data_IF_557652188777
#
_entry.id   IF_557652188777
#
_cell.length_a   1.000
_cell.length_b   1.000
_cell.length_c   1.000
_cell.angle_alpha   90.00
_cell.angle_beta   90.00
_cell.angle_gamma   90.00
#
_symmetry.space_group_name_H-M   'P 1'
#
loop_
_entity.id
_entity.type
_entity.pdbx_description
1 polymer ?
#
# COMPACT_ATOMS: atom_id res chain seq x y z
N UNK A 1 -23.83 -14.29 5.69
CA UNK A 1 -22.67 -14.79 5.25
C UNK A 1 -22.72 -15.54 3.94
N UNK A 2 -21.86 -15.33 2.87
CA UNK A 2 -21.60 -16.23 1.82
C UNK A 2 -21.44 -17.84 1.67
N UNK A 3 -22.13 -18.74 1.35
CA UNK A 3 -22.09 -19.92 1.44
C UNK A 3 -21.35 -20.68 0.51
N UNK A 4 -20.56 -20.92 0.24
CA UNK A 4 -19.13 -21.82 0.18
C UNK A 4 -19.70 -22.34 -1.55
N UNK A 5 -20.57 -23.29 -1.02
CA UNK A 5 -21.66 -24.44 -1.95
C UNK A 5 -22.69 -23.48 -2.40
N UNK A 6 -23.17 -22.44 -2.43
CA UNK A 6 -24.03 -21.73 -3.28
C UNK A 6 -23.69 -21.37 -4.46
N UNK A 7 -23.65 -22.15 -5.87
CA UNK A 7 -23.26 -21.82 -6.89
C UNK A 7 -23.75 -22.76 -7.74
N UNK A 8 -23.74 -22.11 -9.26
CA UNK A 8 -24.32 -22.92 -10.07
C UNK A 8 -23.68 -23.29 -11.48
N UNK A 9 -22.59 -22.64 -11.41
CA UNK A 9 -21.46 -22.84 -12.04
C UNK A 9 -20.17 -23.15 -12.21
N UNK A 10 -19.52 -24.23 -12.04
CA UNK A 10 -17.92 -24.87 -11.99
C UNK A 10 -17.00 -24.90 -13.16
N UNK A 11 -16.20 -23.94 -13.21
CA UNK A 11 -15.24 -24.52 -14.47
C UNK A 11 -13.98 -24.60 -13.79
N UNK A 12 -12.64 -24.94 -14.76
CA UNK A 12 -11.33 -24.93 -14.04
C UNK A 12 -10.50 -24.02 -15.03
N UNK A 13 -9.38 -23.51 -14.91
CA UNK A 13 -9.07 -22.29 -15.52
C UNK A 13 -7.59 -22.81 -15.25
N UNK A 14 -6.58 -22.20 -16.17
CA UNK A 14 -4.94 -21.60 -16.13
C UNK A 14 -4.58 -20.57 -15.82
N UNK A 15 -4.09 -19.64 -14.37
CA UNK A 15 -3.66 -18.38 -14.10
C UNK A 15 -2.52 -18.44 -13.34
N UNK A 16 -1.61 -17.80 -14.13
CA UNK A 16 0.42 -17.24 -13.65
C UNK A 16 0.50 -18.85 -13.45
N UNK A 17 0.88 -20.13 -14.31
CA UNK A 17 0.87 -21.40 -14.41
C UNK A 17 0.64 -21.84 -13.43
N UNK A 18 -0.74 -21.62 -12.55
CA UNK A 18 -1.06 -22.68 -11.84
C UNK A 18 -2.82 -22.77 -12.44
N UNK A 19 -3.12 -24.22 -12.05
CA UNK A 19 -4.49 -24.50 -12.23
C UNK A 19 -5.64 -24.14 -10.96
N UNK A 20 -6.59 -23.97 -11.33
CA UNK A 20 -7.35 -23.95 -10.55
C UNK A 20 -9.41 -24.13 -10.89
N UNK A 21 -9.94 -24.96 -9.89
CA UNK A 21 -11.37 -25.17 -10.43
C UNK A 21 -12.36 -23.67 -9.92
N UNK A 22 -12.82 -23.01 -10.24
CA UNK A 22 -13.58 -21.76 -10.25
C UNK A 22 -15.44 -21.65 -10.22
N UNK A 23 -15.66 -21.34 -9.42
CA UNK A 23 -17.19 -21.23 -9.37
C UNK A 23 -17.90 -19.75 -9.14
N UNK A 24 -18.83 -19.83 -10.04
CA UNK A 24 -19.51 -18.73 -10.36
C UNK A 24 -19.99 -17.38 -8.80
N UNK A 25 -19.82 -18.18 -8.09
CA UNK A 25 -19.94 -17.50 -6.78
C UNK A 25 -18.91 -16.81 -6.13
N UNK A 26 -17.93 -16.78 -7.22
CA UNK A 26 -16.26 -16.24 -6.89
C UNK A 26 -15.77 -17.04 -5.81
N UNK A 27 -15.68 -18.69 -5.41
CA UNK A 27 -15.28 -19.50 -4.44
C UNK A 27 -13.99 -20.12 -5.44
N UNK A 28 -12.94 -20.41 -5.34
CA UNK A 28 -11.72 -20.70 -6.01
C UNK A 28 -11.24 -21.70 -5.37
N UNK A 29 -10.42 -22.65 -5.76
CA UNK A 29 -9.71 -24.39 -5.37
C UNK A 29 -8.59 -24.18 -6.18
N UNK A 30 -7.09 -24.18 -5.49
CA UNK A 30 -6.05 -24.48 -6.57
C UNK A 30 -5.64 -25.68 -6.18
N UNK A 31 -5.33 -25.78 -6.98
CA UNK A 31 -4.78 -27.67 -7.15
C UNK A 31 -3.38 -27.60 -6.89
N UNK A 32 -2.95 -29.38 -6.36
CA UNK A 32 -1.29 -29.03 -6.08
C UNK A 32 -0.77 -29.17 -7.71
N UNK A 33 0.67 -29.05 -7.49
CA UNK A 33 1.33 -28.64 -9.00
C UNK A 33 2.05 -30.79 -8.94
N UNK A 34 1.97 -31.37 -10.34
CA UNK A 34 2.32 -32.46 -10.41
C UNK A 34 3.18 -32.97 -10.11
N UNK A 35 3.08 -34.10 -9.11
CA UNK A 35 4.41 -34.88 -8.57
C UNK A 35 4.71 -34.29 -7.40
N UNK A 36 4.14 -33.03 -6.87
CA UNK A 36 4.70 -32.04 -5.76
C UNK A 36 3.57 -32.04 -4.68
N UNK A 37 4.54 -32.35 -3.37
CA UNK A 37 2.96 -32.31 -2.17
C UNK A 37 2.40 -31.01 -2.23
N UNK A 38 0.47 -30.92 -2.28
CA UNK A 38 0.41 -30.01 -1.48
C UNK A 38 0.24 -28.97 -0.89
N UNK A 39 0.54 -27.87 -1.00
CA UNK A 39 0.85 -26.52 -0.15
C UNK A 39 -0.41 -26.42 0.27
N UNK A 40 -0.22 -25.23 2.06
CA UNK A 40 -1.10 -24.39 2.51
C UNK A 40 -2.62 -24.01 1.63
N UNK A 41 -2.43 -23.63 0.88
CA UNK A 41 -3.93 -23.18 -0.40
C UNK A 41 -4.09 -23.78 -1.37
N UNK A 42 -3.41 -25.16 -1.21
CA UNK A 42 -4.00 -25.96 -2.16
C UNK A 42 -5.38 -27.48 -1.49
N UNK A 43 -5.89 -27.91 -2.51
CA UNK A 43 -7.23 -28.75 -1.74
C UNK A 43 -8.46 -28.48 -1.08
N UNK A 44 -8.85 -26.99 -0.77
CA UNK A 44 -10.04 -26.65 -0.58
C UNK A 44 -10.77 -25.44 -0.99
N UNK A 45 -12.15 -25.22 -0.87
CA UNK A 45 -12.79 -23.85 -1.97
C UNK A 45 -12.71 -22.91 -0.45
N UNK A 46 -12.61 -21.63 -0.88
CA UNK A 46 -12.37 -20.48 -0.74
C UNK A 46 -12.66 -19.07 -1.16
N UNK A 47 -13.41 -18.18 -0.44
CA UNK A 47 -13.56 -16.83 -1.32
C UNK A 47 -12.28 -16.10 -0.67
N UNK A 48 -10.91 -16.72 -0.50
CA UNK A 48 -9.83 -15.81 0.01
C UNK A 48 -9.79 -15.21 1.27
N UNK A 49 -8.94 -14.27 1.43
CA UNK A 49 -8.59 -13.48 2.54
C UNK A 49 -8.44 -11.95 1.77
N UNK A 50 -9.66 -11.24 2.68
CA UNK A 50 -9.18 -9.74 2.20
C UNK A 50 -7.57 -9.15 2.62
N UNK A 51 -7.59 -8.48 1.78
CA UNK A 51 -6.17 -7.57 1.74
C UNK A 51 -6.55 -6.33 2.51
N UNK A 52 -5.95 -5.90 3.39
CA UNK A 52 -6.38 -4.53 4.54
C UNK A 52 -5.72 -3.50 3.46
N UNK A 53 -5.03 -3.44 2.33
CA UNK A 53 -4.43 -2.09 1.61
C UNK A 53 -5.38 -2.01 0.58
N UNK A 54 -5.67 -2.94 -0.33
CA UNK A 54 -6.91 -3.08 -1.27
C UNK A 54 -8.22 -3.56 -1.45
N UNK A 55 -8.15 -4.00 -0.49
CA UNK A 55 -9.42 -4.41 0.01
C UNK A 55 -9.76 -6.23 -0.91
N UNK A 56 -9.65 -6.20 -2.06
CA UNK A 56 -9.41 -7.37 -2.75
C UNK A 56 -9.31 -8.28 -2.17
N UNK A 57 -9.93 -9.51 -2.36
CA UNK A 57 -9.64 -11.26 -1.83
C UNK A 57 -8.72 -11.54 -2.36
N UNK A 58 -7.57 -12.80 -2.21
CA UNK A 58 -6.17 -13.26 -2.24
C UNK A 58 -6.49 -14.47 -1.51
N UNK A 59 -5.57 -15.82 -2.58
CA UNK A 59 -5.28 -16.92 -2.63
C UNK A 59 -4.16 -16.60 -2.78
N UNK A 60 -3.09 -16.73 -1.56
CA UNK A 60 -1.87 -17.19 -1.81
C UNK A 60 -1.46 -16.08 -2.45
N UNK A 61 -1.18 -14.31 -2.26
CA UNK A 61 -1.34 -13.37 -2.78
C UNK A 61 -1.58 -13.22 -4.02
N UNK A 62 -2.65 -14.22 -5.06
CA UNK A 62 -2.82 -13.72 -5.82
C UNK A 62 -4.47 -13.56 -6.27
N UNK A 63 -4.93 -12.50 -6.77
CA UNK A 63 -6.17 -11.99 -6.64
C UNK A 63 -7.46 -13.13 -7.18
N UNK A 64 -8.28 -12.98 -6.05
CA UNK A 64 -9.41 -13.79 -6.61
C UNK A 64 -10.47 -13.21 -7.81
N UNK A 65 -10.74 -12.14 -7.87
CA UNK A 65 -11.23 -11.48 -9.17
C UNK A 65 -10.43 -11.91 -10.49
N UNK A 66 -9.40 -11.76 -10.36
CA UNK A 66 -8.47 -12.00 -11.62
C UNK A 66 -8.58 -13.45 -11.75
N UNK A 67 -8.07 -14.63 -11.49
CA UNK A 67 -9.09 -15.86 -11.29
C UNK A 67 -10.36 -16.32 -12.17
N UNK A 68 -10.96 -16.18 -11.23
CA UNK A 68 -12.54 -15.71 -11.84
C UNK A 68 -12.86 -15.40 -13.12
N UNK A 69 -12.56 -13.94 -13.45
CA UNK A 69 -12.15 -13.34 -14.45
C UNK A 69 -11.45 -14.17 -15.82
N UNK A 70 -11.03 -14.86 -15.63
CA UNK A 70 -9.90 -15.25 -16.25
C UNK A 70 -11.02 -16.82 -16.59
N UNK A 71 -11.29 -16.96 -15.78
CA UNK A 71 -12.21 -18.54 -16.03
C UNK A 71 -13.35 -18.49 -16.60
N UNK A 72 -14.15 -17.25 -16.34
CA UNK A 72 -15.54 -17.21 -17.17
C UNK A 72 -15.59 -16.61 -18.25
N UNK A 73 -14.79 -15.40 -18.43
CA UNK A 73 -14.30 -14.54 -19.49
C UNK A 73 -13.49 -14.63 -20.66
N UNK A 74 -12.73 -15.73 -20.27
CA UNK A 74 -11.23 -16.09 -20.52
C UNK A 74 -10.54 -14.71 -20.35
N UNK A 75 -9.05 -15.07 -20.94
CA UNK A 75 -7.91 -14.49 -20.96
C UNK A 75 -8.26 -12.59 -21.09
N UNK A 76 -7.38 -12.12 -20.21
CA UNK A 76 -7.26 -10.21 -20.40
C UNK A 76 -7.65 -10.16 -21.60
N UNK A 77 -8.29 -9.48 -22.23
CA UNK A 77 -8.06 -9.23 -24.10
C UNK A 77 -6.69 -7.84 -24.26
N UNK A 78 -6.50 -7.30 -23.58
CA UNK A 78 -5.42 -6.28 -24.13
C UNK A 78 -4.62 -6.00 -22.58
N UNK A 79 -3.63 -5.74 -22.66
CA UNK A 79 -2.48 -5.42 -21.79
C UNK A 79 -3.19 -4.08 -21.09
N UNK A 80 -4.40 -2.97 -20.94
CA UNK A 80 -4.95 -2.17 -20.79
C UNK A 80 -6.00 -2.65 -19.87
N UNK A 81 -6.60 -3.64 -19.89
CA UNK A 81 -7.34 -4.28 -19.42
C UNK A 81 -7.55 -5.04 -18.02
N UNK A 82 -8.17 -4.54 -16.94
CA UNK A 82 -8.35 -4.77 -15.97
C UNK A 82 -10.07 -5.06 -15.26
N UNK A 83 -9.80 -5.75 -14.34
CA UNK A 83 -11.25 -6.45 -13.53
C UNK A 83 -11.60 -5.67 -12.87
N UNK A 84 -12.59 -4.96 -13.57
CA UNK A 84 -13.78 -4.03 -12.40
C UNK A 84 -14.88 -4.37 -11.93
N UNK A 85 -15.19 -4.31 -10.78
CA UNK A 85 -16.41 -4.70 -9.84
C UNK A 85 -17.43 -3.68 -10.02
N UNK A 86 -18.44 -3.99 -11.11
CA UNK A 86 -19.68 -3.19 -11.44
C UNK A 86 -20.33 -2.52 -9.66
N UNK A 87 -20.33 -3.39 -8.85
CA UNK A 87 -20.77 -2.69 -7.18
C UNK A 87 -19.56 -2.14 -6.48
N UNK A 88 -18.42 -2.02 -6.62
CA UNK A 88 -17.51 -1.38 -6.37
C UNK A 88 -16.74 -2.02 -5.09
N UNK A 89 -17.60 -2.98 -5.09
CA UNK A 89 -17.48 -4.17 -3.50
C UNK A 89 -16.21 -5.33 -4.44
N UNK A 90 -14.77 -4.71 -3.65
CA UNK A 90 -13.74 -5.69 -3.86
C UNK A 90 -14.20 -6.83 -3.37
N UNK A 91 -14.83 -7.20 -2.40
CA UNK A 91 -14.91 -8.49 -1.44
C UNK A 91 -16.14 -9.49 -2.37
N UNK A 92 -17.17 -9.24 -3.18
CA UNK A 92 -17.91 -9.41 -3.91
C UNK A 92 -17.59 -9.96 -5.55
N UNK A 93 -16.71 -11.21 -5.44
CA UNK A 93 -16.04 -12.05 -6.58
C UNK A 93 -17.00 -12.83 -7.26
N UNK A 94 -18.57 -12.64 -7.68
CA UNK A 94 -19.05 -13.35 -8.29
C UNK A 94 -19.31 -13.18 -9.91
N UNK A 95 -19.54 -13.98 -10.26
CA UNK A 95 -19.20 -13.90 -11.99
C UNK A 95 -19.90 -12.34 -12.76
N UNK A 96 -21.19 -12.41 -12.52
CA UNK A 96 -22.06 -11.11 -12.66
C UNK A 96 -21.89 -9.83 -11.77
N UNK A 97 -20.25 -9.49 -11.51
CA UNK A 97 -20.46 -8.28 -10.51
C UNK A 97 -19.01 -7.97 -11.56
N UNK A 98 -18.33 -9.10 -12.23
CA UNK A 98 -16.98 -9.04 -12.82
C UNK A 98 -16.87 -8.69 -14.21
N UNK A 99 -16.12 -7.62 -14.72
CA UNK A 99 -16.12 -7.61 -16.41
C UNK A 99 -14.58 -7.02 -16.41
N UNK A 100 -14.00 -7.26 -17.65
CA UNK A 100 -12.77 -6.94 -18.59
C UNK A 100 -13.18 -5.33 -18.91
N UNK A 101 -12.67 -4.47 -18.10
CA UNK A 101 -12.78 -2.70 -18.83
C UNK A 101 -11.25 -2.31 -19.36
N UNK A 102 -10.88 -1.40 -19.93
CA UNK A 102 -9.96 -0.50 -19.83
C UNK A 102 -10.19 0.50 -18.24
N UNK A 103 -8.93 0.83 -17.99
CA UNK A 103 -8.77 2.39 -16.41
C UNK A 103 -10.10 3.68 -16.93
N UNK A 104 -9.84 3.81 -17.97
CA UNK A 104 -10.89 4.59 -19.14
C UNK A 104 -12.50 4.47 -19.20
N UNK A 105 -12.20 3.32 -19.86
CA UNK A 105 -13.91 2.87 -19.61
C UNK A 105 -14.03 2.52 -18.18
N UNK A 106 -13.70 1.73 -17.24
CA UNK A 106 -14.42 2.09 -15.45
C UNK A 106 -14.53 3.39 -15.20
N UNK A 107 -13.81 4.36 -15.84
CA UNK A 107 -14.15 5.60 -14.92
C UNK A 107 -15.41 6.37 -15.59
N UNK A 108 -15.84 6.28 -17.14
CA UNK A 108 -16.15 6.83 -17.96
C UNK A 108 -17.91 5.82 -17.68
N UNK A 109 -17.91 4.65 -17.56
CA UNK A 109 -19.05 3.19 -18.23
C UNK A 109 -19.58 2.97 -16.68
N UNK A 110 -18.72 3.34 -15.38
CA UNK A 110 -19.37 2.79 -13.79
C UNK A 110 -20.08 3.76 -13.55
N UNK A 111 -21.24 3.71 -13.28
CA UNK A 111 -21.95 5.14 -12.51
C UNK A 111 -21.50 4.98 -11.39
N UNK A 112 -21.17 4.23 -10.82
CA UNK A 112 -20.81 4.21 -9.03
C UNK A 112 -19.21 5.01 -9.06
N UNK A 113 -18.86 4.49 -10.05
CA UNK A 113 -17.58 4.93 -9.96
C UNK A 113 -17.19 6.66 -10.52
N UNK A 114 -17.89 6.97 -11.31
CA UNK A 114 -17.87 8.02 -12.19
C UNK A 114 -18.37 9.02 -10.66
N UNK A 115 -19.90 8.93 -10.10
CA UNK A 115 -20.36 9.20 -9.52
C UNK A 115 -19.47 9.88 -8.31
N UNK A 116 -18.55 8.86 -7.26
CA UNK A 116 -17.68 9.17 -6.75
C UNK A 116 -16.81 10.31 -7.04
N UNK A 117 -15.70 9.88 -8.60
CA UNK A 117 -15.28 11.32 -9.20
C UNK A 117 -15.97 12.65 -8.94
N UNK A 118 -16.92 12.27 -9.22
CA UNK A 118 -17.92 13.88 -9.47
C UNK A 118 -17.79 14.40 -8.07
N UNK A 119 -18.41 13.52 -7.27
CA UNK A 119 -17.99 14.44 -5.69
C UNK A 119 -16.57 14.21 -5.24
N UNK A 120 -15.92 13.67 -5.52
CA UNK A 120 -14.21 14.12 -5.08
C UNK A 120 -13.63 15.64 -6.04
N UNK A 121 -14.16 15.64 -7.68
CA UNK A 121 -13.31 16.09 -8.39
C UNK A 121 -14.05 17.61 -9.06
N UNK A 122 -15.40 17.44 -8.39
CA UNK A 122 -16.77 18.05 -9.06
C UNK A 122 -17.00 17.96 -10.66
N UNK A 123 -16.42 17.52 -11.21
CA UNK A 123 -16.89 16.90 -12.51
C UNK A 123 -15.89 15.88 -13.30
N UNK A 124 -16.15 15.02 -14.13
CA UNK A 124 -15.29 14.46 -15.03
C UNK A 124 -14.35 15.14 -15.52
N UNK A 125 -14.76 16.26 -16.53
CA UNK A 125 -13.87 16.87 -17.18
C UNK A 125 -12.67 17.52 -16.55
N UNK A 126 -13.19 17.82 -15.06
CA UNK A 126 -12.24 18.75 -14.05
C UNK A 126 -10.97 17.25 -14.06
N UNK A 127 -11.36 15.54 -13.40
CA UNK A 127 -10.67 14.69 -13.79
C UNK A 127 -9.87 14.57 -14.83
N UNK A 128 -10.01 14.28 -15.74
CA UNK A 128 -9.74 14.00 -17.62
C UNK A 128 -8.71 15.35 -17.37
N UNK A 129 -8.96 16.87 -16.93
CA UNK A 129 -8.06 17.53 -16.76
C UNK A 129 -6.49 17.52 -16.12
N UNK A 130 -6.68 16.99 -15.02
CA UNK A 130 -5.73 17.34 -13.95
C UNK A 130 -6.11 15.61 -13.21
N UNK A 131 -5.67 14.32 -13.49
CA UNK A 131 -6.17 13.03 -12.63
C UNK A 131 -5.26 12.96 -11.11
N UNK A 132 -4.34 13.95 -10.85
CA UNK A 132 -3.86 14.21 -9.75
C UNK A 132 -4.23 14.53 -8.42
N UNK A 133 -5.70 14.77 -9.27
CA UNK A 133 -6.69 15.34 -7.89
C UNK A 133 -7.25 14.59 -7.29
N UNK A 134 -7.33 13.30 -7.74
CA UNK A 134 -7.93 12.24 -7.17
C UNK A 134 -6.25 11.61 -5.84
N UNK A 135 -4.94 12.15 -6.06
CA UNK A 135 -3.69 11.85 -5.20
C UNK A 135 -4.12 12.52 -4.39
N UNK A 136 -3.94 14.14 -4.30
CA UNK A 136 -3.80 14.82 -3.58
C UNK A 136 -4.98 15.14 -2.52
N UNK A 137 -5.80 14.19 -2.26
CA UNK A 137 -6.60 14.19 -1.46
C UNK A 137 -7.79 12.86 -1.35
N UNK A 138 -6.57 11.69 -1.31
CA UNK A 138 -6.88 10.43 -0.61
C UNK A 138 -7.45 10.20 0.59
N UNK A 139 -8.56 10.17 0.80
CA UNK A 139 -8.95 9.55 1.84
C UNK A 139 -8.70 7.84 1.94
N UNK A 140 -8.18 6.81 3.16
CA UNK A 140 -7.86 6.06 2.71
C UNK A 140 -8.93 5.18 2.13
N UNK A 141 -9.08 4.15 1.47
CA UNK A 141 -10.40 3.48 0.78
C UNK A 141 -10.86 3.28 2.13
N UNK A 142 -12.18 3.58 2.52
CA UNK A 142 -13.18 2.90 3.35
C UNK A 142 -13.75 1.28 2.90
N UNK A 143 -12.31 0.50 3.78
CA UNK A 143 -12.68 -0.76 2.97
C UNK A 143 -13.84 -1.59 4.01
N UNK A 144 -14.13 -1.02 5.44
CA UNK A 144 -14.76 -1.49 6.46
C UNK A 144 -16.16 -2.15 6.00
N UNK A 145 -16.71 -1.21 5.05
CA UNK A 145 -18.33 -1.52 4.49
C UNK A 145 -18.10 -2.83 3.12
N UNK A 146 -16.86 -2.62 2.92
CA UNK A 146 -16.37 -3.95 2.08
C UNK A 146 -16.93 -5.46 2.44
N UNK A 147 -17.86 -6.22 2.07
CA UNK A 147 -17.87 -8.18 2.69
C UNK A 147 -18.12 -8.72 1.53
N UNK A 148 -18.00 -10.15 1.62
CA UNK A 148 -18.46 -11.47 0.96
C UNK A 148 -19.94 -11.56 1.19
N UNK A 149 -20.87 -11.55 -0.18
CA UNK A 149 -21.71 -11.33 -0.11
C UNK A 149 -23.02 -12.81 -0.86
N UNK A 150 -24.04 -12.86 -0.14
CA UNK A 150 -24.83 -14.19 -1.03
C UNK A 150 -25.38 -13.32 -2.38
N UNK A 151 -26.04 -14.01 -3.25
CA UNK A 151 -26.51 -13.75 -4.23
C UNK A 151 -27.61 -12.36 -4.06
N UNK A 152 -28.39 -12.94 -2.72
CA UNK A 152 -29.71 -11.65 -2.64
C UNK A 152 -28.94 -10.42 -1.98
N UNK A 153 -28.07 -10.23 -1.53
CA UNK A 153 -27.45 -9.26 -0.98
C UNK A 153 -26.80 -8.72 -1.98
N UNK A 154 -25.77 -9.35 -2.83
CA UNK A 154 -25.52 -8.73 -4.36
C UNK A 154 -26.53 -7.98 -5.19
N UNK A 155 -27.68 -8.22 -5.45
CA UNK A 155 -28.58 -7.38 -5.98
C UNK A 155 -29.18 -6.41 -5.29
N UNK A 156 -28.88 -6.52 -3.87
CA UNK A 156 -30.11 -5.71 -3.30
C UNK A 156 -28.74 -4.63 -2.96
N UNK A 157 -27.60 -4.89 -2.73
CA UNK A 157 -26.65 -3.90 -2.34
C UNK A 157 -26.27 -2.91 -3.79
N UNK A 158 -25.72 -3.95 -5.13
CA UNK A 158 -25.76 -3.21 -6.32
C UNK A 158 -27.07 -1.99 -6.76
N UNK A 159 -28.28 -2.60 -6.70
CA UNK A 159 -29.53 -1.81 -6.50
C UNK A 159 -29.30 -0.70 -6.38
N UNK A 160 -28.68 -0.20 -5.08
CA UNK A 160 -29.03 0.78 -4.14
C UNK A 160 -27.90 1.67 -4.64
N UNK A 161 -26.53 0.92 -5.08
CA UNK A 161 -25.14 2.27 -4.97
C UNK A 161 -26.10 2.56 -7.10
N UNK A 162 -26.00 1.84 -7.76
CA UNK A 162 -27.44 2.68 -8.94
C UNK A 162 -27.94 3.57 -8.85
N UNK A 163 -28.94 3.04 -7.96
CA UNK A 163 -30.11 4.21 -7.76
C UNK A 163 -29.27 5.22 -6.75
N UNK A 164 -28.33 5.30 -6.27
CA UNK A 164 -27.54 6.37 -5.69
C UNK A 164 -26.29 6.97 -6.46
N UNK A 165 -26.31 6.29 -7.60
CA UNK A 165 -25.02 6.94 -8.67
C UNK A 165 -25.90 7.80 -9.32
N UNK A 166 -27.53 7.27 -9.52
CA UNK A 166 -28.09 8.09 -10.44
C UNK A 166 -28.76 9.22 -9.81
N UNK A 167 -28.73 9.40 -8.34
CA UNK A 167 -28.97 10.42 -7.84
C UNK A 167 -28.69 11.87 -7.46
N UNK A 168 -29.29 12.75 -7.39
CA UNK A 168 -28.50 14.14 -6.89
C UNK A 168 -28.31 14.12 -5.49
N UNK A 169 -28.60 13.41 -4.90
CA UNK A 169 -28.72 13.78 -3.29
C UNK A 169 -26.96 13.68 -2.39
N UNK A 170 -26.82 14.03 -1.59
CA UNK A 170 -25.90 13.58 -0.84
C UNK A 170 -25.58 12.28 -0.44
N UNK A 171 -25.39 11.61 0.61
CA UNK A 171 -25.03 10.51 1.17
C UNK A 171 -25.61 10.96 2.29
N UNK A 172 -27.15 10.94 2.99
CA UNK A 172 -27.09 10.52 4.59
C UNK A 172 -27.48 9.85 4.84
N UNK A 173 -26.97 9.43 6.61
CA UNK A 173 -26.97 8.87 7.59
C UNK A 173 -25.90 7.52 7.09
N UNK A 174 -25.76 7.90 8.65
CA UNK A 174 -25.35 5.51 9.45
C UNK A 174 -23.75 5.75 8.98
N UNK A 175 -23.23 4.45 8.75
CA UNK A 175 -21.67 3.96 8.31
C UNK A 175 -22.35 3.13 6.68
N UNK A 176 -21.76 3.46 5.54
CA UNK A 176 -21.32 3.20 4.30
C UNK A 176 -21.88 1.41 4.66
N UNK A 177 -21.53 0.68 5.24
CA UNK A 177 -21.27 -0.40 5.07
C UNK A 177 -23.14 -0.91 5.77
N UNK A 178 -23.79 -0.18 6.63
CA UNK A 178 -24.90 -0.13 7.39
C UNK A 178 -26.16 0.27 5.98
N UNK A 179 -25.82 1.21 5.13
CA UNK A 179 -26.75 1.52 4.26
C UNK A 179 -26.42 0.43 3.16
N UNK A 180 -25.66 0.25 2.90
CA UNK A 180 -25.75 -0.76 1.46
C UNK A 180 -26.35 -2.22 1.83
N UNK A 181 -26.01 -2.43 3.08
CA UNK A 181 -26.70 -3.87 3.34
C UNK A 181 -27.57 -4.04 4.21
N UNK A 182 -28.24 -2.81 4.74
CA UNK A 182 -29.56 -3.21 5.66
C UNK A 182 -30.57 -2.54 5.14
N UNK A 183 -31.65 -3.22 4.73
CA UNK A 183 -33.14 -2.61 3.82
C UNK A 183 -33.77 -2.01 5.01
N UNK A 184 -33.87 -1.47 6.54
CA UNK A 184 -34.71 -1.40 7.22
C UNK A 184 -35.03 0.38 6.86
N UNK A 185 -32.79 0.51 6.40
CA UNK A 185 -32.63 2.20 6.41
C UNK A 185 -32.99 2.68 5.28
N UNK A 186 -34.52 2.99 4.93
CA UNK A 186 -35.35 3.74 4.03
C UNK A 186 -35.26 5.52 4.81
N UNK A 187 -33.95 5.82 4.08
CA UNK A 187 -34.11 7.28 4.17
C UNK A 187 -34.87 8.00 5.07
N UNK A 188 -34.73 8.18 6.13
CA UNK A 188 -35.66 9.14 6.96
C UNK A 188 -36.10 10.25 6.19
N UNK A 189 -37.21 10.88 5.80
CA UNK A 189 -37.70 12.12 5.03
C UNK A 189 -36.64 12.92 4.87
N UNK A 190 -36.70 13.17 3.40
CA UNK A 190 -36.24 14.42 2.89
C UNK A 190 -36.50 15.88 3.71
N UNK A 191 -35.74 16.47 3.81
CA UNK A 191 -35.97 18.25 4.80
C UNK A 191 -35.56 18.90 3.70
N UNK A 192 -36.34 19.80 3.02
CA UNK A 192 -35.59 20.77 1.75
C UNK A 192 -35.32 21.63 2.52
N UNK A 193 -34.38 22.33 2.34
CA UNK A 193 -34.22 24.06 2.55
C UNK A 193 -33.14 24.58 1.92
N UNK A 194 -33.27 25.80 1.71
CA UNK A 194 -33.12 26.23 -0.11
C UNK A 194 -31.80 26.67 -0.29
N UNK A 195 -31.19 26.79 -1.60
CA UNK A 195 -30.18 27.63 -1.87
C UNK A 195 -30.11 29.01 -1.44
N UNK A 196 -29.21 29.58 -1.01
CA UNK A 196 -28.03 31.20 -1.40
C UNK A 196 -26.89 31.18 -1.71
N UNK A 197 -26.64 32.56 -2.60
CA UNK A 197 -25.77 32.70 -3.32
C UNK A 197 -24.35 32.93 -2.84
N UNK A 198 -23.38 32.57 -3.13
CA UNK A 198 -21.69 33.39 -3.04
C UNK A 198 -21.46 34.63 -2.01
N UNK A 199 -20.26 34.27 -1.69
CA UNK A 199 -19.11 35.22 -1.55
C UNK A 199 -18.47 35.18 -0.40
N UNK A 200 -17.07 35.10 -0.22
CA UNK A 200 -16.22 35.31 0.33
C UNK A 200 -15.71 37.11 0.98
N UNK A 201 -14.81 37.39 2.35
CA UNK A 201 -14.05 36.51 2.79
C UNK A 201 -14.24 36.61 4.66
N UNK A 202 -13.31 35.83 5.60
CA UNK A 202 -12.75 36.72 6.60
C UNK A 202 -13.21 37.31 7.40
N UNK A 203 -13.22 37.11 9.04
CA UNK A 203 -12.86 37.24 9.73
C UNK A 203 -13.04 36.79 11.26
N UNK A 204 -12.18 36.29 12.09
CA UNK A 204 -12.67 35.66 13.53
C UNK A 204 -13.59 35.85 14.56
N UNK A 205 -14.10 35.50 14.98
CA UNK A 205 -13.69 35.85 16.53
C UNK A 205 -14.67 34.35 17.51
N UNK A 206 -13.20 33.86 17.87
CA UNK A 206 -13.30 32.63 19.34
C UNK A 206 -14.40 33.50 20.20
N UNK A 207 -15.23 33.51 21.12
CA UNK A 207 -14.73 32.01 22.24
C UNK A 207 -16.28 31.16 22.88
N UNK A 208 -16.26 29.42 22.84
CA UNK A 208 -16.70 29.33 23.67
C UNK A 208 -17.51 27.71 23.55
N UNK A 209 -17.20 26.60 23.89
CA UNK A 209 -17.39 25.62 23.40
C UNK A 209 -17.56 24.87 22.18
N UNK A 210 -16.38 24.79 21.79
CA UNK A 210 -15.98 24.14 20.49
C UNK A 210 -15.32 22.60 20.82
N UNK A 211 -16.08 21.37 21.11
CA UNK A 211 -15.57 20.15 21.12
C UNK A 211 -15.80 19.14 19.71
N UNK A 212 -15.65 19.43 18.70
CA UNK A 212 -15.48 18.36 17.72
C UNK A 212 -14.68 17.50 18.37
N UNK A 213 -15.88 16.35 17.91
CA UNK A 213 -15.71 14.85 18.62
C UNK A 213 -14.26 14.34 17.69
N UNK A 214 -13.20 13.77 18.69
CA UNK A 214 -12.59 12.78 18.51
C UNK A 214 -12.75 11.30 18.43
N UNK A 215 -13.33 10.81 16.97
CA UNK A 215 -12.90 9.32 17.04
C UNK A 215 -11.88 8.89 17.12
N UNK A 216 -11.56 8.62 18.53
CA UNK A 216 -10.22 7.81 18.71
C UNK A 216 -10.50 6.14 18.59
N UNK A 217 -9.42 5.75 17.98
CA UNK A 217 -9.31 4.00 18.02
C UNK A 217 -7.85 3.66 18.85
N UNK A 218 -7.84 3.19 19.66
CA UNK A 218 -6.84 2.66 20.30
C UNK A 218 -7.09 1.03 19.64
N UNK A 219 -5.93 0.79 18.89
CA UNK A 219 -5.49 -0.67 18.74
C UNK A 219 -5.67 -1.94 19.61
N UNK A 220 -6.20 -3.05 19.59
CA UNK A 220 -5.83 -4.04 20.45
C UNK A 220 -4.71 -4.81 19.67
N UNK A 221 -3.67 -4.92 20.13
CA UNK A 221 -2.29 -6.37 19.07
C UNK A 221 -2.89 -7.12 19.27
N UNK A 222 -2.47 -7.89 18.25
CA UNK A 222 -2.39 -9.54 18.32
C UNK A 222 -1.46 -9.81 16.73
N UNK A 223 -0.14 -10.47 17.21
CA UNK A 223 1.06 -11.21 16.76
C UNK A 223 0.65 -12.36 15.38
N UNK A 224 1.52 -12.41 14.66
CA UNK A 224 2.36 -12.94 13.62
C UNK A 224 1.58 -14.25 12.89
N UNK A 225 1.41 -14.30 11.47
CA UNK A 225 2.56 -15.49 10.91
C UNK A 225 2.30 -15.48 9.42
N UNK A 226 3.11 -15.63 8.33
CA UNK A 226 3.77 -16.55 7.64
C UNK A 226 2.95 -15.65 6.43
N UNK A 227 4.06 -15.23 5.58
CA UNK A 227 5.35 -15.40 4.43
C UNK A 227 4.42 -16.17 3.11
N UNK A 228 4.76 -15.10 2.23
CA UNK A 228 5.74 -15.86 0.60
C UNK A 228 4.30 -16.16 -0.16
N UNK A 229 3.94 -15.63 -1.72
CA UNK A 229 4.72 -15.22 -2.37
C UNK A 229 4.98 -14.39 -3.61
N UNK A 230 5.89 -14.27 -4.04
CA UNK A 230 6.14 -12.81 -4.88
C UNK A 230 5.94 -13.35 -6.84
N UNK A 231 4.94 -12.56 -7.21
CA UNK A 231 5.43 -12.29 -8.50
C UNK A 231 4.01 -12.06 -9.93
N UNK A 232 4.75 -10.69 -10.19
CA UNK A 232 3.87 -9.89 -11.20
C UNK A 232 2.80 -9.09 -11.36
N UNK A 233 2.99 -7.92 -10.44
CA UNK A 233 2.59 -6.75 -11.12
C UNK A 233 3.43 -5.35 -11.66
N UNK A 234 4.02 -5.21 -12.81
CA UNK A 234 5.11 -4.45 -12.94
C UNK A 234 4.17 -3.31 -14.06
N UNK A 235 3.06 -2.73 -13.17
CA UNK A 235 1.95 -1.86 -13.44
C UNK A 235 2.01 -0.86 -12.56
N UNK A 236 2.83 -0.33 -11.62
CA UNK A 236 2.79 0.91 -10.86
C UNK A 236 4.21 1.43 -10.22
N UNK A 237 4.02 2.56 -11.54
CA UNK A 237 5.30 3.87 -11.40
C UNK A 237 4.90 4.75 -10.96
N UNK A 238 4.39 4.50 -9.46
CA UNK A 238 4.56 5.73 -8.38
C UNK A 238 5.98 4.65 -7.78
N UNK A 239 6.39 5.32 -7.20
CA UNK A 239 7.93 4.86 -6.49
C UNK A 239 7.16 4.73 -4.93
N UNK A 240 7.15 3.49 -4.64
CA UNK A 240 6.47 3.07 -3.18
C UNK A 240 7.25 3.49 -2.80
N UNK A 241 7.25 5.09 -2.11
CA UNK A 241 8.05 5.68 -0.93
C UNK A 241 7.17 5.88 0.78
N UNK A 242 7.77 5.74 1.40
CA UNK A 242 7.33 6.11 2.52
C UNK A 242 8.13 7.08 3.64
N UNK A 243 7.40 8.03 3.73
CA UNK A 243 7.54 9.39 4.11
C UNK A 243 8.59 9.14 5.62
N UNK A 244 10.06 9.71 5.64
CA UNK A 244 10.78 9.45 6.83
C UNK A 244 10.10 10.22 7.80
N UNK A 245 10.68 9.59 8.89
CA UNK A 245 10.30 10.84 10.30
C UNK A 245 11.51 12.09 9.98
N UNK A 246 12.47 12.10 8.88
CA UNK A 246 13.37 13.60 8.32
C UNK A 246 12.65 14.17 7.94
N UNK A 247 12.55 15.95 8.15
CA UNK A 247 11.87 16.12 7.39
C UNK A 247 12.58 16.17 6.01
N UNK A 248 11.85 16.34 4.61
CA UNK A 248 12.87 16.35 3.35
C UNK A 248 12.75 15.18 2.97
N UNK A 249 12.60 13.72 3.68
CA UNK A 249 13.30 12.25 3.59
C UNK A 249 12.48 11.68 3.48
N UNK A 250 12.29 10.64 2.54
CA UNK A 250 11.85 9.49 1.88
C UNK A 250 12.62 8.66 1.76
N UNK A 251 11.95 6.87 2.38
CA UNK A 251 12.94 5.87 1.93
C UNK A 251 11.41 5.28 0.34
N UNK A 252 12.25 4.60 0.09
CA UNK A 252 12.27 3.20 -0.93
C UNK A 252 11.24 2.26 -0.18
N UNK A 253 10.24 1.72 -0.20
CA UNK A 253 9.20 0.71 0.84
C UNK A 253 10.10 -0.48 -0.57
N UNK A 254 11.21 -1.20 0.70
CA UNK A 254 11.89 -2.60 0.08
C UNK A 254 10.37 -3.59 0.52
N UNK A 255 10.07 -3.86 2.12
CA UNK A 255 9.25 -4.62 2.45
C UNK A 255 7.68 -3.61 2.96
N UNK A 256 6.67 -4.83 3.08
CA UNK A 256 5.42 -4.37 3.30
C UNK A 256 5.23 -3.56 5.31
N UNK A 257 5.87 -4.57 5.58
CA UNK A 257 5.88 -3.79 7.31
C UNK A 257 6.92 -2.70 7.68
N UNK A 258 7.75 -2.19 6.44
CA UNK A 258 8.40 -0.78 6.54
C UNK A 258 7.67 0.09 7.55
N UNK A 259 8.46 0.57 8.29
CA UNK A 259 8.66 1.56 9.21
C UNK A 259 8.89 2.81 8.41
N UNK A 260 8.61 4.39 8.69
CA UNK A 260 9.19 5.42 9.00
C UNK A 260 10.50 5.26 9.35
N UNK A 261 11.33 5.76 8.70
CA UNK A 261 13.03 5.79 9.58
C UNK A 261 12.81 6.87 9.91
N UNK A 262 14.26 7.62 10.06
CA UNK A 262 15.30 8.85 10.41
C UNK A 262 16.29 8.40 9.03
N UNK A 263 17.41 9.58 8.47
CA UNK A 263 17.92 10.27 7.74
C UNK A 263 18.81 11.31 8.26
N UNK A 264 19.34 11.47 9.27
CA UNK A 264 20.14 12.57 10.30
C UNK A 264 20.88 13.17 9.23
N UNK A 265 21.13 12.57 8.44
CA UNK A 265 22.58 13.44 7.39
C UNK A 265 21.51 14.44 6.45
N UNK A 266 20.37 14.21 6.66
CA UNK A 266 19.29 14.90 5.65
C UNK A 266 19.27 16.30 5.56
N UNK A 267 19.87 16.99 4.58
CA UNK A 267 20.00 18.76 4.69
C UNK A 267 18.56 19.76 4.70
N UNK A 268 18.54 20.71 5.67
CA UNK A 268 17.42 21.27 5.79
C UNK A 268 17.49 22.47 5.18
N UNK A 269 18.50 23.06 4.42
CA UNK A 269 18.50 23.94 4.00
C UNK A 269 20.24 23.98 3.04
N UNK A 270 19.66 24.33 1.58
CA UNK A 270 20.93 24.08 0.77
C UNK A 270 20.22 24.96 -0.75
N UNK A 271 21.04 25.57 -1.20
CA UNK A 271 21.05 26.99 -2.59
C UNK A 271 20.91 25.70 -4.14
N UNK A 272 21.55 25.41 -4.36
CA UNK A 272 21.76 24.91 -5.66
C UNK A 272 21.91 23.52 -5.82
N UNK A 273 22.95 22.51 -5.37
CA UNK A 273 23.06 21.12 -4.96
C UNK A 273 22.49 20.71 -4.47
N UNK A 274 21.44 20.04 -4.26
CA UNK A 274 21.17 19.10 -3.18
C UNK A 274 22.10 18.20 -2.81
N UNK A 275 22.20 16.80 -3.49
CA UNK A 275 23.14 15.76 -3.46
C UNK A 275 24.83 16.58 -2.73
N UNK A 276 25.31 17.71 -3.61
CA UNK A 276 26.06 18.22 -2.75
C UNK A 276 25.98 18.23 -1.30
N UNK A 277 25.18 19.15 -1.11
CA UNK A 277 24.70 19.54 0.48
C UNK A 277 24.89 18.21 1.49
N UNK A 278 23.84 17.50 0.40
CA UNK A 278 23.67 15.88 1.37
C UNK A 278 25.16 15.47 1.89
N UNK A 279 25.49 15.07 0.86
CA UNK A 279 27.35 14.85 0.84
C UNK A 279 28.27 15.60 1.95
N UNK A 280 27.78 16.88 1.83
CA UNK A 280 28.73 17.89 2.93
C UNK A 280 28.05 17.17 4.37
N UNK A 281 27.47 16.44 4.78
CA UNK A 281 26.57 16.01 6.01
C UNK A 281 27.12 14.64 6.20
N UNK A 282 27.62 13.73 5.15
CA UNK A 282 27.94 12.64 5.47
C UNK A 282 29.63 12.54 5.84
N UNK A 283 30.08 13.20 7.19
CA UNK A 283 30.84 13.25 8.07
C UNK A 283 31.20 11.18 8.76
N UNK A 284 32.76 11.05 8.75
CA UNK A 284 32.90 9.88 9.65
C UNK A 284 32.05 9.54 11.22
N UNK A 285 31.38 8.72 10.78
CA UNK A 285 31.03 7.86 11.93
C UNK A 285 29.49 8.34 12.30
N UNK A 286 29.09 9.48 11.39
CA UNK A 286 28.01 10.67 11.65
C UNK A 286 26.91 9.37 11.42
N UNK A 287 25.39 9.64 12.08
CA UNK A 287 24.35 8.86 11.94
C UNK A 287 23.93 8.83 10.70
N UNK A 288 23.89 8.08 9.76
CA UNK A 288 23.17 7.98 8.41
C UNK A 288 21.84 7.52 8.61
N UNK A 289 21.32 6.48 9.34
CA UNK A 289 19.87 6.09 9.52
C UNK A 289 19.62 5.45 11.35
N UNK A 290 18.57 5.72 10.60
CA UNK A 290 18.14 5.17 12.34
C UNK A 290 16.53 4.30 12.57
N UNK A 291 15.91 3.73 12.99
CA UNK A 291 14.73 3.28 13.54
C UNK A 291 13.95 3.93 14.10
N UNK A 292 12.32 4.16 14.17
CA UNK A 292 11.56 4.68 15.02
C UNK A 292 11.60 4.67 16.13
N UNK A 293 12.23 3.70 16.82
CA UNK A 293 12.38 3.71 18.30
C UNK A 293 13.75 4.18 18.83
N UNK A 294 14.63 4.92 17.86
CA UNK A 294 15.65 5.03 18.41
C UNK A 294 17.16 3.97 19.16
N UNK A 295 16.59 3.10 19.19
CA UNK A 295 17.08 1.93 19.44
C UNK A 295 18.28 1.23 18.90
N UNK A 296 17.79 1.32 17.02
CA UNK A 296 19.23 0.46 16.09
C UNK A 296 19.61 2.10 15.49
N UNK A 297 20.62 2.51 14.93
CA UNK A 297 21.12 3.12 14.04
C UNK A 297 22.55 2.84 13.07
N UNK A 298 22.88 3.06 12.12
CA UNK A 298 23.97 3.05 11.37
C UNK A 298 24.36 4.08 11.10
N UNK A 299 25.76 4.17 11.06
CA UNK A 299 26.73 5.40 11.05
C UNK A 299 27.28 5.15 9.48
N UNK A 300 27.91 6.10 8.87
CA UNK A 300 28.25 6.08 7.97
C UNK A 300 29.69 5.75 7.57
N UNK A 301 30.36 4.93 7.00
CA UNK A 301 31.42 3.75 6.81
C UNK A 301 32.04 5.04 5.70
N UNK A 302 31.16 4.51 4.43
CA UNK A 302 31.89 5.53 3.30
C UNK A 302 30.67 5.59 2.40
N UNK A 303 31.21 6.63 1.60
CA UNK A 303 30.18 7.17 0.10
C UNK A 303 30.79 7.59 -1.17
N UNK A 304 30.18 7.69 -1.97
CA UNK A 304 30.69 8.13 -3.20
C UNK A 304 29.15 8.59 -4.37
N UNK A 305 29.51 9.34 -5.54
CA UNK A 305 28.46 9.44 -6.32
C UNK A 305 28.69 8.45 -7.47
N UNK A 306 27.67 7.65 -7.62
CA UNK A 306 27.60 7.06 -8.64
C UNK A 306 28.22 7.44 -9.92
N UNK A 307 28.58 6.75 -10.46
CA UNK A 307 29.09 6.67 -12.33
C UNK A 307 28.45 7.77 -13.23
N UNK A 308 27.54 7.92 -13.47
CA UNK A 308 26.59 9.54 -13.58
C UNK A 308 26.68 10.58 -13.31
N UNK A 309 26.87 10.72 -11.77
CA UNK A 309 26.76 11.78 -10.73
C UNK A 309 25.42 12.08 -10.77
N UNK A 310 24.27 11.40 -10.44
CA UNK A 310 22.84 11.53 -10.65
C UNK A 310 22.60 11.30 -9.15
N UNK A 311 23.48 10.39 -8.50
CA UNK A 311 23.10 9.86 -7.34
C UNK A 311 24.11 9.39 -5.85
N UNK A 312 23.69 9.83 -4.84
CA UNK A 312 25.13 9.24 -3.59
C UNK A 312 24.57 8.03 -3.02
N UNK A 313 25.90 7.24 -3.47
CA UNK A 313 25.46 5.97 -2.48
C UNK A 313 26.92 5.92 -1.05
N UNK A 314 25.66 5.45 -0.37
CA UNK A 314 25.96 5.76 1.14
C UNK A 314 26.37 4.11 1.36
N UNK A 315 27.51 3.57 1.62
CA UNK A 315 27.99 1.99 2.51
C UNK A 315 27.63 2.71 4.15
N UNK A 316 27.08 2.05 4.95
CA UNK A 316 26.54 2.05 6.64
C UNK A 316 27.05 1.26 7.28
N UNK A 317 27.06 1.12 8.57
CA UNK A 317 27.14 0.22 9.19
C UNK A 317 26.77 0.31 10.81
N UNK A 318 26.42 -1.08 10.95
CA UNK A 318 25.92 -0.78 12.42
C UNK A 318 26.24 0.00 13.45
N UNK A 319 25.50 0.92 13.92
CA UNK A 319 25.80 2.00 15.36
C UNK A 319 25.81 0.77 17.00
N UNK A 320 25.42 -0.31 16.75
CA UNK A 320 24.98 -1.09 17.26
C UNK A 320 25.59 -2.68 17.73
N UNK A 321 25.66 -3.38 18.81
CA UNK A 321 25.52 -4.93 18.58
C UNK A 321 24.24 -5.71 19.97
N UNK A 322 24.63 -6.69 19.28
CA UNK A 322 23.16 -7.67 20.20
C UNK A 322 23.41 -8.11 21.25
N UNK A 323 23.29 -8.10 22.96
CA UNK A 323 23.58 -8.67 24.04
C UNK A 323 22.53 -9.53 24.38
N UNK A 324 23.00 -10.41 25.15
CA UNK A 324 22.27 -11.50 25.45
C UNK A 324 21.66 -10.99 27.32
N UNK A 325 20.49 -10.62 27.53
CA UNK A 325 20.12 -10.16 28.58
C UNK A 325 19.59 -11.98 29.40
N UNK A 326 20.32 -11.80 30.84
CA UNK A 326 19.81 -12.57 31.63
C UNK A 326 18.76 -13.67 31.82
N UNK A 327 17.12 -12.73 30.91
CA UNK A 327 16.54 -13.36 30.52
C UNK A 327 15.97 -13.11 29.02
N UNK A 328 16.68 -14.47 28.53
CA UNK A 328 16.07 -14.87 27.18
C UNK A 328 16.18 -13.79 25.89
N UNK A 329 15.70 -12.69 25.79
CA UNK A 329 16.14 -11.97 24.71
C UNK A 329 17.21 -10.85 24.31
N UNK A 330 17.76 -10.86 23.55
CA UNK A 330 18.54 -9.99 23.08
C UNK A 330 18.23 -8.71 23.04
N UNK A 331 19.11 -7.89 23.58
CA UNK A 331 18.97 -5.95 23.24
C UNK A 331 19.99 -5.48 22.30
N UNK A 332 19.90 -4.57 21.87
CA UNK A 332 20.48 -4.03 20.70
C UNK A 332 21.20 -2.66 21.65
N UNK A 333 22.48 -2.80 21.84
CA UNK A 333 23.59 -2.05 22.95
C UNK A 333 24.46 -1.05 21.52
N UNK A 334 23.86 0.21 21.83
CA UNK A 334 24.92 1.41 21.29
C UNK A 334 26.14 1.09 21.55
N UNK A 335 27.29 0.69 20.57
CA UNK A 335 28.49 0.76 20.29
C UNK A 335 29.70 1.60 21.27
N UNK A 336 28.58 3.24 21.39
CA UNK A 336 29.04 4.33 22.36
C UNK A 336 28.97 4.31 23.76
N UNK A 337 28.01 3.02 24.18
CA UNK A 337 28.06 2.74 25.42
C UNK A 337 28.96 1.52 25.52
N UNK A 338 29.70 1.09 24.64
CA UNK A 338 30.77 -0.16 24.86
C UNK A 338 31.98 0.51 25.03
N UNK A 339 32.66 -0.57 25.26
CA UNK A 339 34.68 -0.31 24.99
C UNK A 339 34.82 -1.12 23.82
N UNK A 340 35.67 -0.35 22.89
CA UNK A 340 36.68 -1.03 21.58
C UNK A 340 36.50 -2.62 22.05
N UNK A 341 37.01 -3.38 22.89
CA UNK A 341 37.36 -4.05 22.94
C UNK A 341 36.18 -5.31 23.56
N UNK A 342 35.25 -4.65 23.85
CA UNK A 342 33.69 -5.55 23.91
C UNK A 342 32.97 -5.69 22.58
N UNK A 343 33.76 -5.40 21.04
CA UNK A 343 33.27 -5.66 20.09
C UNK A 343 34.26 -5.41 19.09
N UNK A 344 33.73 -6.03 17.73
CA UNK A 344 34.83 -6.36 16.56
C UNK A 344 34.23 -5.12 15.38
N UNK A 345 34.66 -4.31 15.37
CA UNK A 345 34.00 -3.37 14.24
C UNK A 345 33.80 -3.87 13.12
N UNK A 346 34.70 -4.46 12.57
CA UNK A 346 34.78 -6.27 11.08
C UNK A 346 33.59 -6.16 11.43
N UNK A 347 33.19 -7.40 12.04
CA UNK A 347 31.90 -8.09 12.33
C UNK A 347 30.67 -7.01 12.44
N UNK A 348 30.45 -6.09 12.44
CA UNK A 348 29.35 -5.01 12.32
C UNK A 348 28.34 -5.03 11.10
N UNK A 349 27.50 -5.69 11.02
CA UNK A 349 26.42 -5.69 9.91
C UNK A 349 26.52 -4.14 8.87
N UNK A 350 26.73 -4.58 7.54
CA UNK A 350 26.98 -2.95 6.72
C UNK A 350 25.55 -3.08 5.74
N UNK A 351 25.15 -1.57 5.23
CA UNK A 351 24.05 -1.48 4.21
C UNK A 351 24.42 -0.63 3.52
N UNK A 352 23.87 -0.81 2.03
CA UNK A 352 24.32 0.29 0.80
C UNK A 352 23.22 0.42 0.73
N UNK A 353 22.97 1.71 0.44
CA UNK A 353 21.94 3.04 0.17
C UNK A 353 22.12 3.67 -0.98
N UNK A 354 21.21 4.45 -2.14
CA UNK A 354 21.39 5.09 -2.87
C UNK A 354 20.65 5.92 -2.25
N UNK A 355 20.81 7.35 -2.99
CA UNK A 355 20.02 8.58 -2.68
C UNK A 355 19.92 9.51 -3.66
N UNK A 356 18.59 9.49 -3.93
CA UNK A 356 17.86 10.44 -5.01
C UNK A 356 17.67 11.69 -4.59
N UNK A 357 17.60 12.72 -5.56
CA UNK A 357 16.74 13.91 -5.35
C UNK A 357 15.72 13.98 -6.18
N UNK A 358 14.55 13.68 -6.02
CA UNK A 358 13.32 13.70 -7.06
C UNK A 358 12.29 14.46 -5.83
N UNK A 359 11.21 15.18 -6.42
CA UNK A 359 9.92 15.74 -6.23
C UNK A 359 10.33 16.53 -4.92
N UNK A 360 11.52 17.33 -5.11
CA UNK A 360 12.06 17.91 -3.21
C UNK A 360 12.49 16.98 -2.51
N UNK A 361 12.06 15.53 -2.48
CA UNK A 361 12.41 14.57 -1.55
C UNK A 361 14.31 14.29 -1.63
N UNK A 362 14.46 14.02 -0.59
CA UNK A 362 15.59 12.80 -0.44
C UNK A 362 14.94 11.64 -0.43
N UNK A 363 15.22 10.80 -1.64
CA UNK A 363 15.00 9.41 -1.50
C UNK A 363 15.67 8.30 -1.20
N UNK A 364 15.50 7.74 -0.39
CA UNK A 364 16.86 6.76 0.12
C UNK A 364 16.02 5.61 -0.48
N UNK A 365 17.26 4.51 -1.02
CA UNK A 365 16.77 3.42 -2.17
C UNK A 365 17.92 2.25 -1.48
N UNK A 366 17.44 1.10 -0.65
CA UNK A 366 18.39 0.18 -0.60
C UNK A 366 18.89 -0.60 -1.70
N UNK A 367 19.85 -0.91 -1.98
CA UNK A 367 20.37 -1.10 -3.43
C UNK A 367 20.77 -2.52 -3.42
N UNK A 368 20.81 -3.13 -2.11
CA UNK A 368 20.82 -4.74 -1.82
C UNK A 368 19.98 -4.66 0.19
N UNK A 369 19.25 -6.03 -0.33
CA UNK A 369 18.05 -6.26 0.71
C UNK A 369 18.27 -7.61 1.19
N UNK A 370 18.88 -7.69 2.10
CA UNK A 370 19.31 -8.87 3.08
C UNK A 370 20.31 -8.87 3.62
N UNK A 371 21.10 -9.94 4.35
CA UNK A 371 22.38 -9.91 5.42
C UNK A 371 23.63 -10.50 4.06
N UNK A 372 24.26 -9.30 3.77
CA UNK A 372 25.57 -9.66 3.15
C UNK A 372 26.95 -9.79 3.91
N UNK A 373 28.10 -9.97 3.45
CA UNK A 373 29.11 -9.78 3.64
C UNK A 373 29.66 -8.53 3.65
N UNK A 374 30.39 -7.90 4.53
CA UNK A 374 31.44 -6.59 4.48
C UNK A 374 31.77 -6.60 2.98
N UNK A 375 32.32 -7.35 2.91
CA UNK A 375 33.48 -7.64 1.24
C UNK A 375 32.67 -7.84 -0.35
N UNK A 376 31.24 -7.88 -0.39
CA UNK A 376 30.18 -8.35 -1.25
C UNK A 376 29.55 -6.59 -1.31
N UNK A 377 29.41 -6.11 0.17
CA UNK A 377 28.82 -4.42 -0.07
C UNK A 377 29.92 -3.91 -0.96
N UNK A 378 31.48 -4.16 -0.65
CA UNK A 378 32.08 -3.08 -0.82
C UNK A 378 32.65 -3.05 -2.52
N UNK A 379 32.40 -4.29 -2.80
CA UNK A 379 32.61 -4.56 -4.15
C UNK A 379 31.15 -4.15 -5.24
N UNK A 380 30.22 -4.60 -4.46
CA UNK A 380 28.74 -3.13 -5.44
C UNK A 380 29.02 -2.14 -5.05
N UNK A 381 29.45 -1.69 -4.11
CA UNK A 381 29.84 -0.11 -3.70
C UNK A 381 30.89 0.53 -4.72
N UNK A 382 32.15 -0.25 -5.34
CA UNK A 382 32.91 -0.04 -6.03
C UNK A 382 32.47 0.12 -7.57
N UNK A 383 31.61 -0.93 -7.73
CA UNK A 383 30.82 -1.27 -9.09
C UNK A 383 29.91 0.27 -9.42
N UNK A 384 29.44 0.78 -8.07
CA UNK A 384 28.25 1.82 -8.21
C UNK A 384 29.41 3.16 -8.69
N UNK A 385 30.12 3.59 -7.88
CA UNK A 385 30.24 4.76 -7.74
C UNK A 385 31.66 4.73 -8.82
N UNK A 386 31.68 5.87 -9.71
CA UNK A 386 33.01 6.64 -10.50
C UNK A 386 34.23 5.93 -10.10
N UNK A 387 35.21 5.43 -10.37
CA UNK A 387 36.57 5.21 -10.19
C UNK A 387 37.18 7.22 -10.09
N UNK A 388 37.64 7.48 -9.16
CA UNK A 388 38.81 9.09 -9.49
C UNK A 388 39.77 8.79 -10.01
#
# INVERSE_FOLDING_TARGET
MAIIDDFTREVECIYKDERYAVRDNGAVFRYPRDGKRPRKYDNFWTFGKPNIVHGYMEIASVRIHAIVATAFFGPKPTKEHVVDHIDTNRRNNRVENLRWVTRLENILDNPITRKRIILRCGSIETFLANPAILQENELPPDLKWMRTVTNAEAQVSKKRLLEWAESDKEPSGGSLGAWVFNPSEKSTAYSQQPQVSTLNPQADLLTGEGQLGVWGYRQPGFQEHDQSNTLQDEEDRTPNLVLSLTPGAAQVRVFFDDKPCEYPCTPQHFDENPLAAYAANLTDDAIFWRNQNGDRAYSVAKYGYSSDGDSLIVMSQAAYVWKKQTVGDSKPVSVTQLRPDEYNKNDLPCSLTEITYEQKLFVHKRIETGFHSKEYLEEIFNQCIKET
#
